data_IF_064524893625
#
_entry.id   IF_064524893625
#
_cell.length_a   1.000
_cell.length_b   1.000
_cell.length_c   1.000
_cell.angle_alpha   90.00
_cell.angle_beta   90.00
_cell.angle_gamma   90.00
#
_symmetry.space_group_name_H-M   'P 1'
#
loop_
_entity.id
_entity.type
_entity.pdbx_description
1 polymer ?
#
# COMPACT_ATOMS: atom_id res chain seq x y z
N UNK A 1 -3.62 7.53 24.50
CA UNK A 1 -5.14 8.28 25.06
C UNK A 1 -6.05 6.94 25.37
N UNK A 2 -7.11 7.44 25.78
CA UNK A 2 -8.16 6.21 26.23
C UNK A 2 -8.80 6.01 24.97
N UNK A 3 -9.10 7.27 23.95
CA UNK A 3 -9.87 7.22 23.02
C UNK A 3 -9.75 7.84 22.17
N UNK A 4 -8.78 7.14 20.27
CA UNK A 4 -8.28 7.19 19.60
C UNK A 4 -8.69 7.32 18.32
N UNK A 5 -9.88 8.05 17.92
CA UNK A 5 -10.83 8.33 16.45
C UNK A 5 -9.67 8.53 15.57
N UNK A 6 -9.35 8.03 14.26
CA UNK A 6 -9.22 8.22 13.20
C UNK A 6 -9.71 8.35 11.67
N UNK A 7 -10.15 9.30 11.33
CA UNK A 7 -10.85 9.61 9.61
C UNK A 7 -9.86 9.73 8.93
N UNK A 8 -9.33 8.84 8.11
CA UNK A 8 -8.77 9.31 6.70
C UNK A 8 -9.99 9.68 5.23
N UNK A 9 -10.03 10.91 4.40
CA UNK A 9 -10.43 10.85 3.17
C UNK A 9 -9.35 10.46 2.51
N UNK A 10 -8.83 9.43 1.74
CA UNK A 10 -7.60 9.48 0.91
C UNK A 10 -7.98 9.59 -1.01
N UNK A 11 -7.30 10.81 -1.54
CA UNK A 11 -7.96 11.21 -2.96
C UNK A 11 -6.97 10.24 -3.61
N UNK A 12 -7.04 9.21 -4.61
CA UNK A 12 -5.91 8.96 -5.09
C UNK A 12 -5.53 9.11 -6.42
N UNK A 13 -4.93 9.21 -7.29
CA UNK A 13 -4.41 9.51 -8.72
C UNK A 13 -2.96 8.86 -9.10
N UNK A 14 -3.38 8.40 -10.58
CA UNK A 14 -1.76 8.14 -11.16
C UNK A 14 -1.35 8.83 -11.58
N UNK A 15 0.03 8.66 -11.23
CA UNK A 15 1.09 9.83 -11.99
C UNK A 15 2.27 8.54 -12.72
N UNK A 16 3.10 9.35 -13.63
CA UNK A 16 3.57 8.52 -14.71
C UNK A 16 5.24 8.86 -14.09
N UNK A 17 6.04 7.42 -14.02
CA UNK A 17 7.99 7.88 -13.64
C UNK A 17 8.20 7.31 -15.02
N UNK A 18 8.77 8.00 -16.12
CA UNK A 18 9.00 7.06 -17.13
C UNK A 18 8.15 6.57 -17.91
N UNK A 19 7.36 5.19 -18.17
CA UNK A 19 6.34 4.20 -18.44
C UNK A 19 5.91 3.42 -17.42
N UNK A 20 6.44 3.27 -16.10
CA UNK A 20 5.46 2.61 -14.60
C UNK A 20 4.81 3.84 -14.21
N UNK A 21 3.48 3.27 -13.89
CA UNK A 21 2.20 4.30 -13.32
C UNK A 21 2.55 3.70 -11.44
N UNK A 22 2.01 5.05 -11.25
CA UNK A 22 2.94 4.77 -9.48
C UNK A 22 1.15 5.50 -8.97
N UNK A 23 0.41 4.96 -7.78
CA UNK A 23 -0.19 5.43 -7.61
C UNK A 23 0.26 6.55 -6.38
N UNK A 24 -0.16 7.53 -6.22
CA UNK A 24 0.25 8.64 -5.79
C UNK A 24 -1.67 9.26 -4.68
N UNK A 25 -1.66 9.55 -3.78
CA UNK A 25 -2.73 10.46 -2.99
C UNK A 25 -2.08 11.95 -2.74
N UNK A 26 -3.48 11.91 -2.26
CA UNK A 26 -3.29 13.17 -0.92
C UNK A 26 -4.59 12.55 0.24
N UNK A 27 -3.97 12.25 1.30
CA UNK A 27 -4.82 12.49 2.67
C UNK A 27 -5.70 13.40 3.30
N UNK A 28 -6.56 13.73 3.55
CA UNK A 28 -7.51 14.53 4.25
C UNK A 28 -7.54 13.91 6.04
N UNK A 29 -6.75 13.85 6.95
CA UNK A 29 -6.98 13.35 8.09
C UNK A 29 -7.20 13.54 9.18
N UNK A 30 -8.36 13.85 10.04
CA UNK A 30 -8.99 13.90 10.96
C UNK A 30 -8.59 13.03 11.93
N UNK A 31 -8.13 13.65 13.01
CA UNK A 31 -7.81 12.91 14.68
C UNK A 31 -8.67 13.54 15.82
N UNK A 32 -9.43 12.36 16.66
CA UNK A 32 -10.02 13.19 17.11
C UNK A 32 -9.86 11.89 18.68
N UNK A 33 -9.86 12.33 19.99
CA UNK A 33 -10.04 11.46 21.04
C UNK A 33 -9.51 12.10 22.46
N UNK A 34 -9.27 11.40 23.32
CA UNK A 34 -9.42 11.61 24.90
C UNK A 34 -8.49 11.42 25.52
N UNK A 35 -7.78 12.08 26.51
CA UNK A 35 -7.17 11.17 27.50
C UNK A 35 -8.19 11.26 28.81
N UNK A 36 -8.19 10.64 29.34
CA UNK A 36 -8.46 10.59 31.04
C UNK A 36 -7.14 11.47 32.14
N UNK A 37 -7.42 11.36 32.84
CA UNK A 37 -6.60 11.57 34.39
C UNK A 37 -5.37 10.81 34.19
N UNK A 38 -4.28 11.70 33.76
CA UNK A 38 -3.15 11.36 33.82
C UNK A 38 -2.73 10.90 35.35
N UNK A 39 -2.37 9.44 34.94
CA UNK A 39 -1.71 8.47 36.61
C UNK A 39 -0.33 8.10 36.53
N UNK A 40 0.51 8.15 37.40
CA UNK A 40 1.83 7.79 37.03
C UNK A 40 1.98 7.28 38.30
N UNK A 41 0.90 6.71 39.06
CA UNK A 41 1.36 6.23 40.61
C UNK A 41 1.79 4.86 40.55
N UNK A 42 1.31 4.30 39.62
CA UNK A 42 1.40 2.73 39.53
C UNK A 42 3.03 2.40 38.75
N UNK A 43 3.91 3.60 38.79
CA UNK A 43 5.43 3.48 38.65
C UNK A 43 6.02 4.46 40.12
N UNK A 44 5.74 4.41 41.23
CA UNK A 44 5.81 4.42 42.53
C UNK A 44 6.47 6.10 41.90
N UNK A 45 6.26 7.20 41.13
CA UNK A 45 6.51 8.31 40.89
C UNK A 45 5.41 9.45 41.30
N UNK A 46 6.52 10.19 42.36
CA UNK A 46 5.72 11.17 43.22
C UNK A 46 5.57 12.21 42.19
N UNK A 47 3.78 12.97 41.71
CA UNK A 47 3.76 13.95 41.24
C UNK A 47 4.19 15.27 41.22
N UNK A 48 4.95 15.84 41.85
CA UNK A 48 6.78 16.16 42.66
C UNK A 48 7.31 16.23 41.24
N UNK A 49 7.74 14.87 41.28
CA UNK A 49 8.87 14.65 40.60
C UNK A 49 8.77 14.49 39.06
N UNK A 50 7.50 15.09 38.54
CA UNK A 50 6.82 15.04 37.13
C UNK A 50 7.27 16.07 37.00
N UNK A 51 7.97 16.66 35.71
CA UNK A 51 7.74 17.92 34.90
C UNK A 51 7.03 18.33 34.12
N UNK A 52 5.24 18.85 34.74
CA UNK A 52 4.14 19.31 33.93
C UNK A 52 4.56 20.61 33.03
N UNK A 53 5.67 21.43 32.89
CA UNK A 53 5.64 22.68 32.76
C UNK A 53 6.90 22.10 31.21
N UNK A 54 7.15 20.66 31.18
CA UNK A 54 8.10 19.65 30.12
C UNK A 54 7.11 19.03 29.17
N UNK A 55 5.80 19.01 29.84
CA UNK A 55 5.23 18.33 29.09
C UNK A 55 4.76 18.33 27.35
N UNK A 56 4.71 17.46 26.97
CA UNK A 56 4.51 17.75 25.02
C UNK A 56 3.43 16.90 24.94
N UNK A 57 2.72 17.04 23.31
CA UNK A 57 1.79 16.02 22.53
C UNK A 57 2.75 16.10 21.67
N UNK A 58 3.34 14.80 21.09
CA UNK A 58 4.16 14.63 20.09
C UNK A 58 3.27 13.61 18.72
N UNK A 59 3.21 13.94 17.52
CA UNK A 59 2.85 13.62 16.20
C UNK A 59 3.68 12.90 15.70
N UNK A 60 3.97 11.92 15.50
CA UNK A 60 4.75 11.51 14.33
C UNK A 60 4.01 10.69 13.05
N UNK A 61 5.05 11.49 12.20
CA UNK A 61 5.00 11.45 10.81
C UNK A 61 5.81 11.34 9.79
N UNK A 62 5.70 9.44 9.54
CA UNK A 62 6.72 9.13 8.50
C UNK A 62 7.89 9.76 7.62
N UNK A 63 7.07 10.62 6.78
CA UNK A 63 7.31 11.99 5.93
C UNK A 63 7.06 13.02 6.57
N UNK A 64 7.76 14.19 7.16
CA UNK A 64 7.48 15.72 7.21
C UNK A 64 7.73 16.36 6.07
N UNK A 65 8.06 15.72 4.84
CA UNK A 65 7.82 16.64 3.65
C UNK A 65 6.75 16.59 3.03
N UNK A 66 5.85 15.20 3.45
CA UNK A 66 4.50 14.85 2.76
C UNK A 66 3.60 16.13 3.45
N UNK A 67 3.58 16.49 4.75
CA UNK A 67 2.80 17.38 5.36
C UNK A 67 2.75 19.11 4.81
N UNK A 68 1.51 18.85 3.81
CA UNK A 68 0.71 20.04 3.06
C UNK A 68 0.18 21.22 4.14
N UNK A 69 -0.20 21.20 4.65
CA UNK A 69 -0.81 21.44 5.96
C UNK A 69 -1.54 20.66 7.48
N UNK A 70 -0.94 21.56 8.73
CA UNK A 70 -2.05 20.82 9.99
C UNK A 70 -2.67 22.19 10.77
N UNK A 71 -4.05 21.67 10.79
CA UNK A 71 -4.65 22.59 12.26
C UNK A 71 -4.09 22.68 13.21
N UNK A 72 -4.29 23.87 14.18
CA UNK A 72 -3.57 24.09 15.56
C UNK A 72 -4.41 22.65 15.88
N UNK A 73 -3.47 22.13 17.50
CA UNK A 73 -3.99 21.30 18.27
C UNK A 73 -5.15 21.47 18.95
N UNK A 74 -6.09 21.11 18.85
CA UNK A 74 -7.40 21.55 20.13
C UNK A 74 -7.50 20.92 21.06
N UNK A 75 -6.75 21.49 22.60
CA UNK A 75 -6.71 20.39 23.53
C UNK A 75 -7.76 21.13 24.76
N UNK A 76 -9.54 20.23 24.95
CA UNK A 76 -9.93 20.74 25.38
C UNK A 76 -10.56 22.26 24.76
N UNK A 77 -10.34 23.46 25.53
CA UNK A 77 -10.74 24.62 24.74
C UNK A 77 -9.72 25.34 24.05
N UNK A 78 -8.61 24.92 24.45
CA UNK A 78 -7.61 25.58 24.15
C UNK A 78 -6.88 25.44 22.37
N UNK A 79 -6.18 26.02 21.38
CA UNK A 79 -5.62 25.57 20.50
C UNK A 79 -4.08 26.14 20.55
N UNK A 80 -3.55 24.95 20.25
CA UNK A 80 -1.99 25.04 20.45
C UNK A 80 -1.74 24.61 18.87
N UNK A 81 -0.54 25.92 18.64
CA UNK A 81 0.25 25.92 17.16
C UNK A 81 1.01 24.61 17.70
N UNK A 82 1.24 24.14 16.44
CA UNK A 82 2.05 22.63 15.79
C UNK A 82 4.01 23.47 15.67
N UNK A 83 4.61 23.36 16.64
CA UNK A 83 5.65 23.32 16.05
C UNK A 83 6.42 21.87 15.36
N UNK A 84 7.36 22.36 14.48
CA UNK A 84 8.33 21.21 13.99
C UNK A 84 9.48 20.48 14.67
N UNK A 85 9.35 18.92 14.43
CA UNK A 85 10.15 18.01 15.38
C UNK A 85 9.20 16.91 15.88
N UNK A 86 9.11 15.71 16.05
CA UNK A 86 8.06 15.19 17.48
C UNK A 86 8.68 14.94 18.34
N UNK A 87 10.23 15.05 18.85
CA UNK A 87 10.99 14.83 20.24
C UNK A 87 11.33 14.00 20.46
N UNK A 88 11.06 12.75 19.40
CA UNK A 88 11.57 11.40 19.59
C UNK A 88 12.55 11.43 18.80
N UNK A 89 13.50 11.04 18.85
CA UNK A 89 14.78 9.95 18.55
C UNK A 89 14.36 9.28 17.21
N UNK A 90 15.13 9.62 16.36
CA UNK A 90 14.73 8.72 14.85
C UNK A 90 13.24 8.90 14.02
N UNK A 91 12.34 9.52 14.75
CA UNK A 91 11.32 9.74 14.30
C UNK A 91 10.92 11.03 14.08
N UNK A 92 10.55 11.66 12.93
CA UNK A 92 9.74 12.93 12.16
C UNK A 92 8.61 12.98 12.85
N UNK A 93 8.29 13.79 12.65
CA UNK A 93 6.79 14.33 13.17
C UNK A 93 6.65 16.14 13.58
N UNK A 94 5.75 16.12 14.52
CA UNK A 94 5.44 17.79 14.94
C UNK A 94 5.17 17.66 16.37
N UNK A 95 5.02 18.92 17.13
CA UNK A 95 4.57 18.91 18.69
C UNK A 95 3.87 19.77 19.13
N UNK A 96 3.98 20.03 20.30
CA UNK A 96 3.38 21.00 20.89
C UNK A 96 3.40 20.95 22.32
N UNK A 97 3.55 22.48 22.89
CA UNK A 97 3.77 22.00 24.82
C UNK A 97 2.65 21.99 25.19
N UNK A 98 2.40 21.48 26.54
CA UNK A 98 1.10 21.59 27.42
C UNK A 98 1.60 22.66 28.33
N UNK A 99 0.77 23.47 28.53
CA UNK A 99 0.95 23.86 30.06
C UNK A 99 0.09 23.01 31.15
N UNK A 100 0.91 22.84 32.22
CA UNK A 100 0.46 22.59 33.62
C UNK A 100 -0.93 22.56 34.38
N UNK A 101 -1.66 24.04 34.08
CA UNK A 101 -2.99 24.23 33.76
C UNK A 101 -3.83 23.29 32.88
N UNK A 102 -3.20 22.53 31.75
CA UNK A 102 -4.44 21.85 30.72
C UNK A 102 -4.13 20.49 31.18
N UNK A 103 -3.48 20.17 32.51
CA UNK A 103 -2.77 18.96 33.20
C UNK A 103 -3.92 18.41 34.61
N UNK A 104 -4.54 17.82 33.86
CA UNK A 104 -5.41 17.68 35.92
C UNK A 104 -6.85 17.12 35.37
N UNK A 105 -7.39 17.68 34.21
CA UNK A 105 -8.76 17.55 34.20
C UNK A 105 -9.11 15.87 34.02
N UNK A 106 -10.25 15.57 34.34
CA UNK A 106 -10.65 13.97 34.34
C UNK A 106 -10.90 13.66 33.22
N UNK A 107 -11.24 14.21 31.96
CA UNK A 107 -11.17 14.20 30.91
C UNK A 107 -10.52 14.94 30.11
N UNK A 108 -9.53 15.03 28.92
CA UNK A 108 -9.82 16.21 28.11
C UNK A 108 -9.82 15.35 26.58
N UNK A 109 -10.33 16.50 26.77
CA UNK A 109 -10.31 15.74 24.57
C UNK A 109 -9.54 16.68 24.04
N UNK A 110 -9.28 15.76 22.62
CA UNK A 110 -8.34 16.60 21.80
C UNK A 110 -8.51 16.44 20.33
N UNK A 111 -8.01 17.58 19.25
CA UNK A 111 -8.46 17.34 18.40
C UNK A 111 -7.64 18.07 16.91
N UNK A 112 -7.21 17.22 16.07
CA UNK A 112 -6.13 18.05 15.18
C UNK A 112 -6.92 18.06 13.84
N UNK A 113 -6.80 18.41 12.62
CA UNK A 113 -6.72 17.84 11.34
C UNK A 113 -5.22 18.32 10.18
N UNK A 114 -5.01 17.18 9.49
CA UNK A 114 -3.82 17.38 8.56
C UNK A 114 -3.88 16.81 7.02
N UNK A 115 -3.32 17.40 6.14
CA UNK A 115 -2.93 17.22 5.03
C UNK A 115 -1.68 16.86 4.63
N UNK A 116 -2.14 15.47 4.38
CA UNK A 116 -0.37 14.64 3.78
C UNK A 116 -0.63 14.29 2.25
N UNK A 117 0.58 14.25 1.66
CA UNK A 117 0.35 14.03 0.44
C UNK A 117 1.29 12.38 0.91
N UNK A 118 1.14 11.16 -0.26
CA UNK A 118 1.51 10.26 -0.26
C UNK A 118 2.03 9.66 -1.27
N UNK A 119 2.27 8.18 -1.27
CA UNK A 119 2.35 7.10 -2.45
C UNK A 119 2.42 5.83 -1.97
N UNK A 120 1.94 5.13 -2.50
CA UNK A 120 1.48 3.33 -2.26
C UNK A 120 1.19 2.88 -1.11
N UNK A 121 1.76 3.41 0.23
CA UNK A 121 1.13 3.00 1.42
C UNK A 121 0.80 4.26 2.57
N UNK A 122 -0.36 3.77 3.15
CA UNK A 122 -0.83 4.65 3.81
C UNK A 122 -1.40 4.34 5.28
N UNK A 123 -0.97 4.39 6.73
CA UNK A 123 -0.78 3.47 8.05
C UNK A 123 -1.06 4.41 8.91
N UNK A 124 -1.53 3.87 10.11
CA UNK A 124 -1.65 4.37 11.68
C UNK A 124 -0.88 3.71 12.85
N UNK A 125 -0.55 4.08 13.42
CA UNK A 125 0.05 3.01 14.62
C UNK A 125 -0.90 3.16 15.77
N UNK A 126 -1.78 2.00 16.32
CA UNK A 126 -2.68 2.34 17.27
C UNK A 126 -2.40 2.50 18.67
N UNK A 127 -2.52 3.36 19.00
CA UNK A 127 -1.95 4.42 20.53
C UNK A 127 -2.59 4.52 21.35
N UNK A 128 -4.28 4.15 21.27
CA UNK A 128 -5.30 4.40 21.93
C UNK A 128 -5.65 3.20 22.76
N UNK A 129 -6.53 3.31 23.95
CA UNK A 129 -6.68 2.65 24.46
C UNK A 129 -7.91 1.42 23.74
N UNK A 130 -8.51 2.14 23.23
CA UNK A 130 -9.28 2.03 21.86
C UNK A 130 -8.65 2.77 20.44
N UNK A 131 -8.63 2.34 19.45
CA UNK A 131 -8.50 3.16 18.07
C UNK A 131 -9.07 2.71 17.22
N UNK A 132 -9.82 3.25 16.79
CA UNK A 132 -11.29 3.27 15.99
C UNK A 132 -10.03 4.16 14.15
N UNK A 133 -10.07 3.27 13.22
CA UNK A 133 -9.82 4.17 12.23
C UNK A 133 -10.29 3.94 10.73
N UNK A 134 -10.88 4.86 10.29
CA UNK A 134 -11.70 4.85 8.93
C UNK A 134 -11.29 5.20 7.75
N UNK A 135 -10.88 4.75 6.98
CA UNK A 135 -10.26 5.41 5.51
C UNK A 135 -11.79 4.94 4.50
N UNK A 136 -11.65 6.40 3.91
CA UNK A 136 -12.25 6.31 2.43
C UNK A 136 -11.68 6.59 1.59
N UNK A 137 -11.64 5.92 0.17
CA UNK A 137 -10.75 6.19 -0.79
C UNK A 137 -11.24 6.09 -2.10
N UNK A 138 -11.18 6.59 -3.33
CA UNK A 138 -11.40 6.45 -4.49
C UNK A 138 -10.89 5.70 -5.10
N UNK A 139 -9.92 4.47 -4.73
CA UNK A 139 -8.99 3.68 -5.16
C UNK A 139 -10.06 2.74 -5.71
N UNK A 140 -9.56 1.56 -6.42
CA UNK A 140 -10.34 0.48 -6.74
C UNK A 140 -10.03 -0.94 -6.19
N UNK A 141 -8.84 -0.88 -6.03
CA UNK A 141 -7.24 -1.75 -5.61
C UNK A 141 -7.18 -1.90 -4.52
N UNK A 142 -7.30 -1.91 -3.22
CA UNK A 142 -6.59 -1.71 -1.94
C UNK A 142 -6.18 -3.46 -1.48
N UNK A 143 -5.08 -3.40 -0.72
CA UNK A 143 -4.71 -4.36 -0.49
C UNK A 143 -4.67 -3.77 0.83
N UNK A 144 -5.01 -4.03 2.29
CA UNK A 144 -4.89 -4.14 3.40
C UNK A 144 -3.99 -5.25 4.16
N UNK A 145 -2.81 -3.80 4.58
CA UNK A 145 -1.79 -4.70 5.34
C UNK A 145 -1.24 -4.58 6.76
N UNK A 146 -0.87 -4.76 7.47
CA UNK A 146 -0.69 -4.41 8.97
C UNK A 146 -0.84 -5.73 10.12
N UNK A 147 -0.76 -5.81 10.77
CA UNK A 147 -1.21 -6.85 11.98
C UNK A 147 -2.87 -6.98 12.17
N UNK A 148 -3.60 -6.14 11.54
CA UNK A 148 -4.86 -6.06 11.59
C UNK A 148 -5.55 -5.77 10.64
N UNK A 149 -6.55 -6.46 9.95
CA UNK A 149 -7.23 -6.30 8.98
C UNK A 149 -9.29 -6.05 9.32
N UNK A 150 -9.36 -5.08 8.49
CA UNK A 150 -10.99 -4.32 9.17
C UNK A 150 -11.78 -5.09 9.40
N UNK A 151 -12.71 -4.86 10.40
CA UNK A 151 -13.64 -5.53 11.06
C UNK A 151 -14.50 -5.65 10.31
N UNK A 152 -15.18 -5.33 9.40
CA UNK A 152 -16.31 -5.27 9.09
C UNK A 152 -15.99 -5.74 7.06
N UNK A 153 -17.30 -6.24 6.79
CA UNK A 153 -17.17 -6.61 5.19
C UNK A 153 -16.91 -4.96 4.07
N UNK A 154 -15.84 -5.14 3.93
CA UNK A 154 -15.33 -3.83 3.05
C UNK A 154 -15.94 -4.37 1.86
N UNK A 155 -16.79 -2.83 1.84
CA UNK A 155 -17.61 -2.70 -0.18
C UNK A 155 -15.91 -2.28 -0.66
N UNK A 156 -15.50 -2.90 -1.86
CA UNK A 156 -14.84 -2.53 -2.84
C UNK A 156 -15.50 -2.20 -4.35
N UNK A 157 -15.37 -1.22 -4.84
CA UNK A 157 -16.45 -0.85 -6.19
C UNK A 157 -15.38 -0.30 -6.78
N UNK A 158 -15.60 -0.41 -7.84
CA UNK A 158 -14.62 0.46 -8.82
C UNK A 158 -14.91 1.96 -8.92
N UNK A 159 -15.84 1.99 -7.90
CA UNK A 159 -15.40 4.14 -7.32
C UNK A 159 -14.43 4.25 -5.78
N UNK A 160 -13.78 2.89 -5.78
CA UNK A 160 -12.93 2.78 -4.72
C UNK A 160 -13.74 2.18 -3.09
N UNK A 161 -13.24 2.38 -1.65
CA UNK A 161 -13.71 1.31 -0.73
C UNK A 161 -13.87 2.21 0.21
N UNK A 162 -14.22 1.59 1.62
CA UNK A 162 -14.55 2.21 3.01
C UNK A 162 -14.15 1.25 4.01
N UNK A 163 -13.45 1.54 4.21
CA UNK A 163 -13.04 0.34 5.02
C UNK A 163 -12.70 0.78 7.01
N UNK A 164 -12.86 0.02 7.81
CA UNK A 164 -12.85 0.37 9.39
C UNK A 164 -12.34 -0.53 9.72
N UNK A 165 -11.47 0.36 10.93
CA UNK A 165 -10.39 -0.89 11.76
C UNK A 165 -11.04 -0.67 13.18
N UNK A 166 -11.11 -1.40 14.23
CA UNK A 166 -10.97 -0.83 15.40
C UNK A 166 -10.02 -1.86 16.26
N UNK A 167 -9.34 -1.31 16.76
CA UNK A 167 -7.97 -1.90 17.78
C UNK A 167 -8.75 -1.45 19.29
N UNK A 168 -8.20 -2.86 20.28
CA UNK A 168 -8.34 -2.93 21.53
C UNK A 168 -6.78 -2.76 22.59
N UNK A 169 -6.71 -2.02 23.29
CA UNK A 169 -5.15 -2.24 24.07
C UNK A 169 -4.74 -3.56 24.05
N UNK A 170 -5.43 -4.42 24.61
CA UNK A 170 -5.21 -5.86 24.65
C UNK A 170 -4.76 -6.38 23.85
N UNK A 171 -5.23 -5.88 22.57
CA UNK A 171 -4.47 -6.39 21.01
C UNK A 171 -3.69 -6.42 20.82
N UNK A 172 -2.70 -5.57 21.33
CA UNK A 172 -1.49 -5.36 20.82
C UNK A 172 -0.26 -5.32 22.08
N UNK A 173 0.84 -5.70 21.18
CA UNK A 173 2.02 -6.00 22.19
C UNK A 173 2.63 -4.96 22.73
N UNK A 174 2.40 -3.92 23.09
CA UNK A 174 2.96 -2.42 23.78
C UNK A 174 2.02 -2.03 24.41
N UNK A 175 2.78 -1.38 25.74
CA UNK A 175 1.90 -0.63 26.76
C UNK A 175 1.58 0.43 26.50
N UNK A 176 -0.01 1.28 27.10
CA UNK A 176 -0.51 2.39 27.26
C UNK A 176 0.94 3.33 27.05
N UNK A 177 1.33 2.67 28.18
CA UNK A 177 2.31 4.15 28.89
C UNK A 177 3.48 3.40 29.33
N UNK A 178 4.51 3.74 28.93
CA UNK A 178 6.22 3.74 28.84
C UNK A 178 6.78 4.69 29.73
N UNK A 179 8.27 4.22 30.43
CA UNK A 179 9.47 5.34 30.57
C UNK A 179 10.53 4.62 30.00
N UNK A 180 11.31 5.90 29.47
CA UNK A 180 12.56 5.88 28.76
C UNK A 180 11.66 6.33 26.52
N UNK A 181 12.64 6.65 25.93
CA UNK A 181 12.54 6.84 24.57
C UNK A 181 12.24 5.85 23.43
N UNK A 182 13.20 5.27 24.00
CA UNK A 182 13.43 3.82 22.60
C UNK A 182 12.89 2.32 22.45
N UNK A 183 12.15 2.55 23.69
CA UNK A 183 11.92 1.13 23.83
C UNK A 183 10.92 0.16 23.35
N UNK A 184 9.75 1.32 22.59
CA UNK A 184 9.06 0.33 22.12
C UNK A 184 8.69 0.90 20.68
N UNK A 185 9.22 2.00 19.81
CA UNK A 185 9.38 2.33 18.68
C UNK A 185 9.67 0.88 17.64
N UNK A 186 10.05 0.31 17.59
CA UNK A 186 10.10 -0.81 16.80
C UNK A 186 8.74 -1.60 16.83
N UNK A 187 8.16 -1.80 17.85
CA UNK A 187 6.72 -2.36 18.20
C UNK A 187 5.35 -1.65 17.76
N UNK A 188 5.50 0.00 17.69
CA UNK A 188 4.67 0.60 17.23
C UNK A 188 4.85 0.99 15.73
N UNK A 189 6.08 0.23 15.12
CA UNK A 189 6.34 0.58 13.54
C UNK A 189 5.68 -0.46 12.63
N UNK A 190 5.69 -1.58 13.62
CA UNK A 190 5.60 -2.90 12.89
C UNK A 190 4.06 -3.29 13.39
N UNK A 191 3.78 -3.00 14.19
CA UNK A 191 2.11 -2.80 14.43
C UNK A 191 1.17 -1.54 14.21
N UNK A 192 1.52 -1.60 12.18
CA UNK A 192 1.19 -0.48 12.16
C UNK A 192 -0.31 -0.98 11.41
N UNK A 193 -1.29 -0.52 10.95
CA UNK A 193 -2.30 -0.78 10.15
C UNK A 193 -2.97 0.23 9.18
N UNK A 194 -3.11 -0.03 7.70
CA UNK A 194 -3.61 0.38 6.90
C UNK A 194 -3.55 -0.29 5.40
N UNK A 195 -3.53 0.63 4.62
CA UNK A 195 -3.90 0.22 3.02
C UNK A 195 -2.49 0.84 2.29
N UNK A 196 -2.29 -0.71 1.47
CA UNK A 196 -1.52 -0.24 0.26
C UNK A 196 -2.26 -0.03 -1.01
N UNK A 197 -2.41 0.98 -1.89
CA UNK A 197 -2.39 0.95 -3.11
C UNK A 197 -1.85 0.43 -4.30
N UNK A 198 -2.52 -0.77 -4.39
CA UNK A 198 -1.65 -1.63 -5.89
C UNK A 198 -2.21 -0.91 -7.34
N UNK A 199 -0.64 -0.36 -7.55
CA UNK A 199 -0.55 0.17 -9.00
C UNK A 199 -1.60 -0.96 -10.02
N UNK A 200 -2.54 0.10 -11.03
CA UNK A 200 -3.21 -0.95 -11.56
C UNK A 200 -2.72 -1.84 -12.62
N UNK A 201 -3.14 -3.02 -12.77
CA UNK A 201 -2.56 -3.87 -13.71
C UNK A 201 -2.09 -3.10 -15.01
N UNK A 202 -0.72 -3.04 -15.22
CA UNK A 202 0.20 -2.26 -16.13
C UNK A 202 0.57 -3.61 -16.95
N UNK A 203 0.23 -3.27 -18.68
CA UNK A 203 0.84 -3.73 -19.54
C UNK A 203 2.27 -4.64 -19.72
N UNK A 204 3.07 -4.10 -18.92
CA UNK A 204 4.05 -4.88 -18.73
C UNK A 204 4.05 -5.52 -17.61
N UNK A 205 2.88 -5.89 -16.72
CA UNK A 205 2.86 -6.97 -16.01
C UNK A 205 1.98 -8.04 -16.22
N UNK A 206 1.42 -7.59 -17.55
CA UNK A 206 0.77 -8.69 -18.24
C UNK A 206 1.99 -9.54 -18.91
N UNK A 207 2.77 -8.42 -19.57
CA UNK A 207 3.82 -9.25 -20.38
C UNK A 207 4.47 -10.20 -19.98
N UNK A 208 4.74 -9.47 -18.95
CA UNK A 208 5.70 -10.77 -17.97
C UNK A 208 5.27 -11.77 -17.52
N UNK A 209 4.10 -11.50 -17.15
CA UNK A 209 3.30 -13.09 -17.02
C UNK A 209 2.97 -14.08 -18.43
N UNK A 210 3.30 -13.17 -19.88
CA UNK A 210 2.87 -14.18 -20.75
C UNK A 210 4.16 -15.10 -21.14
N UNK A 211 5.46 -14.10 -20.99
CA UNK A 211 6.81 -14.79 -20.50
C UNK A 211 7.33 -15.56 -19.73
N UNK A 212 6.37 -15.32 -18.51
CA UNK A 212 6.91 -16.55 -17.18
C UNK A 212 6.33 -17.53 -17.70
N UNK A 213 5.08 -17.79 -18.85
CA UNK A 213 4.75 -19.48 -19.20
C UNK A 213 5.69 -19.41 -20.32
N UNK A 214 6.32 -18.83 -21.19
CA UNK A 214 6.42 -19.14 -22.69
C UNK A 214 6.83 -20.45 -22.91
N UNK A 215 8.04 -21.64 -21.77
CA UNK A 215 8.14 -22.40 -22.01
C UNK A 215 7.05 -23.65 -21.95
N UNK A 216 5.97 -23.18 -21.46
CA UNK A 216 4.93 -24.17 -21.64
C UNK A 216 4.00 -23.98 -22.84
N UNK A 217 4.37 -23.55 -23.55
CA UNK A 217 3.70 -22.76 -25.07
C UNK A 217 4.76 -23.29 -25.92
N UNK A 218 6.39 -23.89 -25.80
CA UNK A 218 7.33 -24.21 -26.71
C UNK A 218 7.17 -24.91 -26.93
N UNK A 219 6.95 -26.24 -25.22
CA UNK A 219 7.21 -27.40 -25.60
C UNK A 219 5.74 -27.92 -25.96
N UNK A 220 4.28 -27.52 -25.72
CA UNK A 220 3.30 -27.34 -26.11
C UNK A 220 3.40 -27.83 -27.76
N UNK A 221 4.14 -26.44 -28.13
CA UNK A 221 4.23 -26.54 -29.78
C UNK A 221 5.32 -27.69 -30.46
N UNK A 222 6.00 -28.41 -30.20
CA UNK A 222 7.17 -28.95 -30.06
C UNK A 222 6.49 -30.60 -29.96
N UNK A 223 5.67 -30.40 -29.13
CA UNK A 223 5.18 -32.00 -28.99
C UNK A 223 4.04 -32.05 -29.69
N UNK A 224 3.39 -31.25 -30.36
CA UNK A 224 2.68 -31.30 -30.85
C UNK A 224 2.80 -31.28 -32.37
N UNK A 225 3.97 -30.67 -33.13
CA UNK A 225 4.75 -31.02 -34.21
C UNK A 225 5.45 -32.58 -33.59
N UNK A 226 6.33 -33.28 -32.72
CA UNK A 226 6.55 -34.38 -32.89
C UNK A 226 5.12 -35.69 -33.17
N UNK A 227 4.54 -34.98 -32.32
CA UNK A 227 3.30 -35.85 -32.45
C UNK A 227 2.08 -36.28 -34.22
N UNK A 228 2.58 -34.83 -35.00
CA UNK A 228 2.46 -35.19 -36.14
C UNK A 228 3.60 -35.92 -36.91
N UNK A 229 4.59 -35.83 -36.76
CA UNK A 229 5.55 -36.36 -37.48
C UNK A 229 5.22 -38.27 -37.00
N UNK A 230 5.10 -38.92 -35.72
CA UNK A 230 4.86 -39.95 -35.56
C UNK A 230 3.20 -40.45 -36.60
N UNK A 231 2.52 -39.73 -36.20
CA UNK A 231 1.34 -40.23 -36.90
C UNK A 231 0.66 -40.19 -38.67
N UNK A 232 2.10 -39.00 -38.96
CA UNK A 232 1.84 -38.65 -40.39
C UNK A 232 2.70 -39.15 -41.20
N UNK A 233 3.68 -39.88 -40.56
CA UNK A 233 4.80 -40.76 -41.04
C UNK A 233 5.88 -40.23 -42.01
N UNK A 234 6.15 -38.82 -41.49
CA UNK A 234 6.63 -37.66 -42.12
C UNK A 234 8.35 -37.60 -41.49
N UNK A 235 9.22 -37.19 -41.65
CA UNK A 235 10.40 -37.17 -40.90
C UNK A 235 10.47 -35.59 -41.27
N UNK A 236 10.09 -34.54 -39.74
CA UNK A 236 10.33 -33.20 -39.88
C UNK A 236 11.99 -33.10 -40.14
N UNK A 237 12.69 -32.15 -40.94
CA UNK A 237 13.89 -31.98 -40.72
C UNK A 237 14.31 -31.42 -39.33
N UNK A 238 15.46 -31.01 -38.65
CA UNK A 238 15.80 -30.27 -37.55
C UNK A 238 15.65 -28.83 -37.55
N UNK A 239 15.90 -28.37 -38.59
CA UNK A 239 16.19 -26.97 -39.22
C UNK A 239 14.85 -26.14 -39.14
N UNK A 240 13.27 -27.21 -38.64
CA UNK A 240 12.42 -26.34 -39.23
C UNK A 240 11.65 -26.69 -37.49
N UNK A 241 11.99 -27.26 -36.62
CA UNK A 241 11.73 -27.11 -35.01
C UNK A 241 12.54 -26.10 -34.90
N UNK A 242 13.83 -25.35 -35.53
CA UNK A 242 14.46 -23.89 -35.14
C UNK A 242 13.44 -23.12 -35.79
N UNK A 243 13.11 -23.10 -36.66
CA UNK A 243 12.53 -21.70 -37.63
C UNK A 243 10.97 -21.71 -36.20
N UNK A 244 9.96 -22.99 -36.16
CA UNK A 244 9.22 -22.50 -35.63
C UNK A 244 9.56 -22.30 -33.91
N UNK A 245 10.62 -22.96 -33.64
CA UNK A 245 10.86 -21.72 -32.02
C UNK A 245 11.75 -20.67 -32.78
N UNK A 246 11.96 -19.91 -33.47
CA UNK A 246 12.81 -18.74 -33.88
C UNK A 246 10.95 -17.71 -33.94
N UNK A 247 10.02 -18.40 -34.50
CA UNK A 247 8.87 -17.83 -34.56
C UNK A 247 8.10 -17.60 -33.21
N UNK A 248 8.32 -18.69 -32.44
CA UNK A 248 7.74 -18.47 -31.02
C UNK A 248 8.82 -17.40 -30.69
N UNK A 249 10.02 -17.02 -30.48
CA UNK A 249 10.57 -15.95 -29.68
C UNK A 249 10.11 -14.47 -30.37
N UNK A 250 9.71 -14.80 -31.69
CA UNK A 250 9.10 -12.83 -32.58
C UNK A 250 7.97 -12.64 -31.59
N UNK A 251 6.78 -13.90 -31.01
CA UNK A 251 5.64 -13.63 -30.77
C UNK A 251 5.54 -12.89 -29.44
N UNK A 252 6.89 -13.05 -28.81
CA UNK A 252 6.92 -12.03 -27.42
C UNK A 252 7.87 -11.25 -27.27
N UNK A 253 8.59 -10.57 -28.61
CA UNK A 253 8.99 -9.51 -28.80
C UNK A 253 8.21 -8.45 -29.35
N UNK A 254 6.88 -9.14 -30.34
CA UNK A 254 6.02 -8.69 -30.92
C UNK A 254 4.96 -8.01 -29.99
N UNK A 255 4.64 -8.93 -29.40
CA UNK A 255 3.74 -8.44 -27.85
C UNK A 255 3.86 -7.59 -26.91
N UNK A 256 5.29 -7.47 -26.70
CA UNK A 256 5.70 -6.42 -26.10
C UNK A 256 5.99 -5.20 -26.86
N UNK A 257 6.22 -5.21 -28.03
CA UNK A 257 6.34 -3.88 -28.80
C UNK A 257 5.05 -3.56 -29.23
N UNK A 258 4.09 -4.20 -29.38
CA UNK A 258 2.53 -3.78 -29.91
C UNK A 258 1.56 -2.87 -28.47
N UNK A 259 2.25 -4.33 -27.44
CA UNK A 259 1.73 -3.52 -26.40
C UNK A 259 1.92 -2.14 -25.72
N UNK A 260 2.59 -1.53 -26.05
CA UNK A 260 3.42 -0.24 -25.47
C UNK A 260 2.20 0.77 -26.44
N UNK A 261 2.12 0.60 -27.49
CA UNK A 261 1.00 1.55 -28.43
C UNK A 261 -0.38 1.10 -28.69
N UNK A 262 -0.97 -0.15 -28.30
CA UNK A 262 -1.99 -0.33 -28.32
C UNK A 262 -2.98 -1.20 -27.49
N UNK A 263 -2.11 -0.95 -26.20
CA UNK A 263 -2.45 -2.11 -25.11
C UNK A 263 -2.28 -3.47 -25.13
N UNK A 264 -1.90 -3.99 -24.07
CA UNK A 264 -2.15 -5.60 -23.62
C UNK A 264 -2.85 -6.58 -24.69
N UNK A 265 -4.38 -6.08 -24.38
CA UNK A 265 -5.03 -7.74 -25.29
C UNK A 265 -4.81 -7.30 -26.42
N UNK A 266 -5.16 -6.29 -27.35
CA UNK A 266 -4.76 -6.24 -28.69
C UNK A 266 -3.46 -6.86 -29.13
N UNK A 267 -2.10 -6.04 -28.76
CA UNK A 267 -1.28 -6.79 -29.03
C UNK A 267 -1.12 -8.05 -28.35
N UNK A 268 -1.48 -8.50 -27.37
CA UNK A 268 -1.53 -9.80 -27.69
C UNK A 268 -2.13 -10.94 -28.62
N UNK A 269 -3.61 -10.64 -29.48
CA UNK A 269 -3.89 -11.05 -29.83
C UNK A 269 -3.50 -10.70 -31.66
N UNK A 270 -3.05 -9.77 -31.95
CA UNK A 270 -2.66 -9.51 -33.34
C UNK A 270 -1.15 -10.43 -33.03
N UNK A 271 -0.34 -9.96 -32.32
CA UNK A 271 0.97 -11.34 -32.25
C UNK A 271 0.79 -12.73 -32.58
N UNK A 272 -0.53 -13.44 -31.71
CA UNK A 272 -0.75 -14.53 -31.48
C UNK A 272 -1.39 -15.11 -33.39
N UNK A 273 -2.27 -13.90 -33.47
CA UNK A 273 -2.64 -14.08 -34.97
C UNK A 273 -1.87 -14.71 -36.26
N UNK A 274 -0.86 -12.90 -35.80
CA UNK A 274 -0.01 -13.25 -37.08
C UNK A 274 1.25 -14.38 -37.10
N UNK A 275 1.40 -14.88 -35.31
CA UNK A 275 2.30 -15.85 -35.36
C UNK A 275 1.96 -17.80 -35.47
N UNK A 276 0.84 -17.58 -35.22
CA UNK A 276 -0.34 -18.40 -35.74
C UNK A 276 -0.46 -19.01 -37.13
N UNK A 277 -0.93 -17.91 -37.62
CA UNK A 277 -0.91 -17.48 -39.36
C UNK A 277 0.70 -18.16 -40.11
N UNK A 278 1.97 -17.87 -39.59
CA UNK A 278 2.68 -17.78 -40.14
C UNK A 278 3.61 -19.31 -40.08
N UNK A 279 3.06 -19.61 -38.71
CA UNK A 279 3.70 -21.22 -38.63
C UNK A 279 2.60 -22.36 -39.32
N UNK A 280 1.40 -22.01 -39.32
CA UNK A 280 0.58 -22.59 -40.12
C UNK A 280 0.58 -22.59 -41.64
N UNK A 281 1.00 -22.07 -41.78
CA UNK A 281 1.03 -21.42 -43.65
C UNK A 281 2.48 -21.97 -43.81
N UNK A 282 3.24 -22.43 -42.63
CA UNK A 282 4.83 -22.96 -43.07
C UNK A 282 4.32 -24.59 -42.85
N UNK A 283 3.58 -24.63 -42.24
CA UNK A 283 3.46 -26.26 -41.85
C UNK A 283 2.85 -26.57 -43.39
N UNK A 284 1.83 -26.01 -43.37
CA UNK A 284 1.05 -26.42 -44.55
C UNK A 284 2.10 -26.10 -45.68
N UNK A 285 2.88 -25.41 -46.35
CA UNK A 285 3.64 -25.94 -47.28
C UNK A 285 4.70 -26.64 -47.49
N UNK A 286 5.32 -26.89 -45.88
CA UNK A 286 6.24 -28.34 -45.44
C UNK A 286 5.28 -29.90 -45.83
N UNK A 287 3.90 -29.63 -45.19
CA UNK A 287 3.10 -31.16 -45.52
C UNK A 287 2.80 -31.27 -46.89
N UNK A 288 2.59 -30.32 -47.47
CA UNK A 288 2.11 -30.70 -48.84
C UNK A 288 2.85 -31.03 -50.24
N UNK A 289 4.49 -31.20 -49.14
CA UNK A 289 5.84 -31.72 -50.75
C UNK A 289 6.02 -32.93 -49.78
#
# INVERSE_FOLDING_TARGET
>A
PDELDVHAKVTSHTRYRGIYDIPVYQSEITVKGSFGKLDFSDWDISDTDIFWNKAKVSIQISDVQALISASPLRWGHQELELEPGSHQPESPGVHTKLSQSMLGSPKTEFSFEMVLNGSQYFSVAPVGSTTDFTMDSNWPDPSFQGEWLPREKVSVTDAGFNAHWSVSLLGRNYPKRWTGVATHEHALNTSQLGVRFLPPIDQYHMAFRSVKYELLFLVFVFMTLWLFEILSGIQIHSIQYVMVGVAMCLFYLLELSLAEHLGFVWAYTIAATMVCLLISGYCRAVLET
#
